data_IF_638093209418
#
_entry.id   IF_638093209418
#
_cell.length_a   1.000
_cell.length_b   1.000
_cell.length_c   1.000
_cell.angle_alpha   90.00
_cell.angle_beta   90.00
_cell.angle_gamma   90.00
#
_symmetry.space_group_name_H-M   'P 1'
#
loop_
_entity.id
_entity.type
_entity.pdbx_description
1 polymer ?
#
# COMPACT_ATOMS: atom_id res chain seq x y z
N UNK A 1 0.47 -1.51 2.19
CA UNK A 1 2.06 -1.13 1.83
C UNK A 1 2.98 -2.43 2.04
N UNK A 2 3.14 -3.74 1.13
CA UNK A 2 4.25 -4.40 2.11
C UNK A 2 4.93 -4.14 2.65
N UNK A 3 5.57 -5.58 4.13
CA UNK A 3 6.42 -5.05 4.63
C UNK A 3 7.94 -5.02 3.78
N UNK A 4 7.70 -5.57 2.90
CA UNK A 4 9.22 -5.46 1.92
C UNK A 4 9.30 -4.34 1.59
N UNK A 5 7.89 -3.68 0.74
CA UNK A 5 8.17 -2.24 0.04
C UNK A 5 8.30 -1.26 1.30
N UNK A 6 8.07 -1.75 1.94
CA UNK A 6 8.57 -0.18 3.53
C UNK A 6 10.31 -0.67 3.51
N UNK A 7 10.29 -1.49 3.94
CA UNK A 7 11.98 -2.27 3.74
C UNK A 7 12.91 -1.21 2.56
N UNK A 8 12.37 -1.91 1.04
CA UNK A 8 12.90 -1.44 -0.03
C UNK A 8 12.93 0.26 -0.17
N UNK A 9 12.08 0.62 0.67
CA UNK A 9 11.50 2.55 0.81
C UNK A 9 12.88 2.87 1.43
N UNK A 10 13.27 1.98 2.63
CA UNK A 10 14.09 2.76 3.49
C UNK A 10 15.65 2.62 2.79
N UNK A 11 16.05 1.37 2.70
CA UNK A 11 17.40 0.97 2.26
C UNK A 11 17.34 1.55 0.66
N UNK A 12 16.61 1.80 0.04
CA UNK A 12 16.71 2.35 -1.90
C UNK A 12 17.20 3.80 -1.07
N UNK A 13 16.16 4.85 0.00
CA UNK A 13 16.33 5.96 0.37
C UNK A 13 17.82 6.18 0.92
N UNK A 14 18.33 5.41 1.63
CA UNK A 14 19.70 5.57 2.39
C UNK A 14 20.61 5.12 1.25
N UNK A 15 20.61 4.36 0.22
CA UNK A 15 21.53 4.02 -0.35
C UNK A 15 21.66 5.08 -1.45
N UNK A 16 20.52 5.72 -2.40
CA UNK A 16 20.62 7.30 -3.18
C UNK A 16 21.24 8.22 -2.04
N UNK A 17 20.97 8.21 -0.92
CA UNK A 17 21.56 9.40 -0.16
C UNK A 17 22.95 9.18 0.27
N UNK A 18 23.22 7.91 0.42
CA UNK A 18 24.69 7.25 0.35
C UNK A 18 25.54 7.89 -0.74
N UNK A 19 25.31 7.65 -1.51
CA UNK A 19 25.77 7.83 -3.28
C UNK A 19 25.59 8.96 -3.64
N UNK A 20 24.51 9.76 -3.09
CA UNK A 20 24.64 11.53 -3.10
C UNK A 20 25.56 11.87 -2.38
N UNK A 21 26.14 11.79 -1.49
CA UNK A 21 27.34 11.86 -0.73
C UNK A 21 28.18 11.90 -1.35
N UNK A 22 28.45 10.59 -1.70
CA UNK A 22 30.04 10.14 -2.18
C UNK A 22 30.06 10.89 -3.50
N UNK A 23 28.62 11.20 -4.22
CA UNK A 23 28.63 12.54 -5.64
C UNK A 23 29.25 13.52 -5.15
N UNK A 24 28.30 14.08 -3.97
CA UNK A 24 28.37 15.87 -3.84
C UNK A 24 30.24 15.89 -3.40
N UNK A 25 31.23 14.96 -2.39
CA UNK A 25 32.39 14.87 -1.85
C UNK A 25 32.99 14.68 -3.50
N UNK A 26 33.36 13.68 -4.81
CA UNK A 26 33.47 13.80 -5.79
C UNK A 26 33.80 15.15 -6.58
N UNK A 27 32.42 15.52 -6.57
CA UNK A 27 32.50 16.91 -7.29
C UNK A 27 32.82 17.99 -6.64
N UNK A 28 32.68 18.37 -5.40
CA UNK A 28 33.28 19.22 -4.86
C UNK A 28 34.44 19.10 -4.60
N UNK A 29 35.75 17.89 -4.56
CA UNK A 29 37.04 18.10 -4.47
C UNK A 29 37.35 17.71 -6.53
N UNK A 30 36.97 17.64 -7.02
CA UNK A 30 36.95 17.70 -8.48
C UNK A 30 37.29 19.38 -8.63
N UNK A 31 36.50 19.72 -8.34
CA UNK A 31 35.84 21.69 -8.51
C UNK A 31 37.19 22.21 -7.51
N UNK A 32 37.34 21.88 -6.73
CA UNK A 32 38.58 22.43 -6.10
C UNK A 32 40.01 21.82 -6.65
N UNK A 33 39.95 20.69 -6.92
CA UNK A 33 41.03 20.37 -7.72
C UNK A 33 41.10 20.84 -8.80
N UNK A 34 40.51 21.08 -9.54
CA UNK A 34 40.61 22.12 -10.84
C UNK A 34 40.96 23.54 -10.68
N UNK A 35 40.47 23.85 -9.84
CA UNK A 35 41.77 25.16 -9.07
C UNK A 35 42.43 25.30 -9.12
N UNK A 36 42.72 24.57 -8.72
CA UNK A 36 44.73 23.90 -7.96
C UNK A 36 45.65 23.59 -9.09
N UNK A 37 45.23 22.58 -10.39
CA UNK A 37 46.14 21.49 -11.01
C UNK A 37 45.29 22.69 -12.92
N UNK A 38 46.29 23.28 -12.82
CA UNK A 38 45.88 23.70 -14.59
C UNK A 38 45.89 22.57 -15.67
N UNK A 39 46.55 21.36 -15.37
CA UNK A 39 46.67 20.33 -16.14
C UNK A 39 45.30 19.40 -15.77
N UNK A 40 44.40 18.75 -16.59
CA UNK A 40 43.64 17.87 -16.73
C UNK A 40 43.78 16.69 -15.88
N UNK A 41 42.82 16.80 -14.90
CA UNK A 41 42.62 15.86 -13.96
C UNK A 41 41.12 15.31 -14.83
N UNK A 42 41.29 13.96 -14.73
CA UNK A 42 39.79 12.89 -15.49
C UNK A 42 38.85 13.73 -14.61
N UNK A 43 38.01 13.71 -15.53
CA UNK A 43 36.64 14.39 -15.30
C UNK A 43 35.65 13.02 -15.07
N UNK A 44 35.69 12.07 -15.29
CA UNK A 44 34.69 11.32 -14.86
C UNK A 44 34.41 10.83 -14.00
N UNK A 45 32.69 10.65 -13.69
CA UNK A 45 32.43 10.09 -12.45
C UNK A 45 33.08 8.39 -12.31
N UNK A 46 33.45 8.63 -11.46
CA UNK A 46 33.87 7.39 -10.78
C UNK A 46 32.52 5.83 -10.91
N UNK A 47 33.00 5.01 -11.60
CA UNK A 47 31.99 4.22 -12.14
C UNK A 47 31.24 2.89 -11.05
N UNK A 48 32.04 3.13 -9.93
CA UNK A 48 31.27 2.69 -8.75
C UNK A 48 30.13 3.71 -8.19
N UNK A 49 30.49 4.78 -8.10
CA UNK A 49 29.14 5.54 -7.84
C UNK A 49 28.20 5.70 -8.81
N UNK A 50 28.41 5.47 -9.94
CA UNK A 50 27.57 5.29 -11.09
C UNK A 50 26.71 4.06 -11.10
N UNK A 51 27.47 3.18 -10.56
CA UNK A 51 26.56 1.36 -10.08
C UNK A 51 25.76 1.86 -9.31
N UNK A 52 26.05 2.24 -8.13
CA UNK A 52 25.31 2.36 -6.90
C UNK A 52 24.18 3.37 -6.95
N UNK A 53 24.44 4.12 -7.53
CA UNK A 53 22.95 5.10 -7.96
C UNK A 53 21.94 4.23 -8.64
N UNK A 54 22.64 3.56 -10.05
CA UNK A 54 21.89 2.46 -11.02
C UNK A 54 20.92 1.75 -9.57
N UNK A 55 21.59 1.37 -8.69
CA UNK A 55 21.31 -0.04 -8.14
C UNK A 55 20.17 0.90 -7.45
N UNK A 56 20.69 1.49 -6.66
CA UNK A 56 19.39 2.47 -5.74
C UNK A 56 18.32 2.75 -6.08
N UNK A 57 18.90 3.09 -8.05
CA UNK A 57 17.48 3.82 -8.38
C UNK A 57 16.29 2.22 -8.98
N UNK A 58 17.05 1.49 -9.36
CA UNK A 58 16.36 0.17 -9.39
C UNK A 58 15.63 -0.30 -8.16
N UNK A 59 16.15 -0.66 -7.20
CA UNK A 59 15.68 -0.92 -5.59
C UNK A 59 14.53 0.07 -5.62
N UNK A 60 14.56 1.61 -5.71
CA UNK A 60 13.43 2.22 -5.42
C UNK A 60 12.35 1.90 -6.41
N UNK A 61 12.37 1.84 -7.39
CA UNK A 61 11.61 1.45 -8.86
C UNK A 61 10.95 -0.12 -7.95
N UNK A 62 11.34 -1.09 -8.08
CA UNK A 62 10.86 -2.01 -6.95
C UNK A 62 10.13 -1.94 -6.24
N UNK A 63 10.91 -0.85 -4.75
CA UNK A 63 9.63 -0.64 -3.94
C UNK A 63 8.37 0.13 -4.29
N UNK A 64 8.31 0.79 -5.42
CA UNK A 64 7.34 1.66 -5.65
C UNK A 64 6.56 0.63 -5.92
N UNK A 65 6.64 -0.67 -7.07
CA UNK A 65 5.86 -1.73 -7.51
C UNK A 65 4.90 -2.72 -6.81
N UNK A 66 6.80 -2.95 -5.98
CA UNK A 66 6.12 -4.26 -4.58
C UNK A 66 5.09 -3.44 -3.43
N UNK A 67 4.90 -1.73 -3.77
CA UNK A 67 3.85 -0.98 -2.58
C UNK A 67 2.25 -1.47 -3.04
N UNK A 68 2.28 -2.00 -4.02
CA UNK A 68 1.06 -2.42 -4.61
C UNK A 68 0.51 -3.65 -4.70
N UNK A 69 -0.42 -4.01 -3.75
CA UNK A 69 -0.45 -5.47 -3.07
C UNK A 69 -2.09 -5.62 -4.09
N UNK A 70 -2.16 -7.17 -4.24
CA UNK A 70 -3.59 -7.19 -4.75
C UNK A 70 -4.62 -6.88 -3.36
N UNK A 71 -6.02 -6.35 -4.19
CA UNK A 71 -7.03 -5.92 -3.53
C UNK A 71 -7.66 -7.45 -3.12
N UNK A 72 -7.90 -7.36 -1.71
CA UNK A 72 -7.97 -8.29 -0.95
C UNK A 72 -9.47 -8.21 0.03
N UNK A 73 -10.74 -8.35 0.05
CA UNK A 73 -11.39 -7.97 1.38
C UNK A 73 -12.12 -9.07 1.85
N UNK A 74 -12.74 -8.80 2.98
CA UNK A 74 -13.32 -9.80 3.82
C UNK A 74 -15.26 -9.68 3.34
N UNK A 75 -15.79 -11.01 3.14
CA UNK A 75 -17.56 -10.58 3.43
C UNK A 75 -17.56 -9.74 4.59
N UNK A 76 -18.93 -8.98 4.44
CA UNK A 76 -19.60 -8.45 5.42
C UNK A 76 -20.34 -9.21 6.61
N UNK A 77 -21.08 -10.19 5.75
CA UNK A 77 -21.79 -10.85 7.26
C UNK A 77 -21.21 -12.57 7.38
N UNK A 78 -20.30 -12.84 6.71
CA UNK A 78 -19.80 -14.31 7.08
C UNK A 78 -18.24 -14.19 8.35
N UNK A 79 -18.53 -14.58 9.11
CA UNK A 79 -17.42 -14.16 10.10
C UNK A 79 -16.62 -16.11 10.10
N UNK A 80 -16.11 -16.02 8.87
CA UNK A 80 -15.78 -17.59 8.93
C UNK A 80 -14.12 -17.25 7.99
N UNK A 81 -13.36 -15.83 8.08
CA UNK A 81 -12.29 -15.11 8.07
C UNK A 81 -11.66 -15.33 6.35
N UNK A 82 -12.89 -16.31 5.28
CA UNK A 82 -12.96 -15.86 4.00
C UNK A 82 -12.57 -15.19 3.83
N UNK A 83 -11.47 -14.69 2.89
CA UNK A 83 -10.54 -13.79 1.93
C UNK A 83 -11.32 -14.26 0.75
N UNK A 84 -12.10 -13.18 0.17
CA UNK A 84 -12.47 -12.77 -1.32
C UNK A 84 -11.01 -12.14 -1.85
N UNK A 85 -10.57 -12.30 -2.77
CA UNK A 85 -9.73 -12.04 -3.88
C UNK A 85 -10.24 -12.23 -5.56
N UNK A 86 -9.92 -10.74 -6.00
CA UNK A 86 -9.86 -11.28 -7.05
C UNK A 86 -8.79 -11.09 -8.37
N UNK A 87 -7.58 -11.50 -7.43
CA UNK A 87 -6.41 -11.14 -7.94
C UNK A 87 -6.00 -9.90 -8.97
N UNK A 88 -6.49 -8.94 -8.88
CA UNK A 88 -6.30 -7.35 -9.40
C UNK A 88 -5.76 -6.97 -8.46
N UNK A 89 -4.83 -5.14 -9.20
CA UNK A 89 -4.04 -4.71 -8.28
C UNK A 89 -5.00 -3.26 -7.87
N UNK A 90 -5.56 -2.86 -9.25
CA UNK A 90 -6.48 -1.49 -9.03
C UNK A 90 -7.66 -2.04 -8.87
N UNK A 91 -8.92 -0.78 -9.17
CA UNK A 91 -10.20 -0.75 -8.98
C UNK A 91 -10.14 -1.00 -10.36
N UNK A 92 -11.33 -1.52 -10.99
CA UNK A 92 -12.12 -1.42 -12.22
C UNK A 92 -13.03 -0.22 -12.25
N UNK A 93 -12.79 0.17 -13.73
CA UNK A 93 -13.53 2.08 -13.73
C UNK A 93 -15.08 1.57 -14.25
N UNK A 94 -14.70 0.67 -15.06
CA UNK A 94 -16.76 -0.36 -16.03
C UNK A 94 -17.35 -0.24 -14.44
N UNK A 95 -18.46 0.33 -14.13
CA UNK A 95 -19.26 0.44 -13.56
C UNK A 95 -19.96 -0.73 -13.49
N UNK A 96 -20.20 -1.47 -14.64
CA UNK A 96 -20.85 -3.11 -13.85
C UNK A 96 -19.58 -4.34 -13.48
N UNK A 97 -18.25 -4.08 -13.52
CA UNK A 97 -17.33 -4.48 -13.00
C UNK A 97 -16.68 -4.12 -11.50
N UNK A 98 -17.21 -2.85 -11.12
CA UNK A 98 -16.91 -2.09 -10.68
C UNK A 98 -17.93 -2.77 -9.04
N UNK A 99 -19.06 -2.81 -9.28
CA UNK A 99 -19.99 -3.05 -8.46
C UNK A 99 -20.04 -4.70 -8.58
N UNK A 100 -19.30 -5.37 -8.96
CA UNK A 100 -19.39 -6.97 -8.75
C UNK A 100 -18.56 -7.10 -7.44
N UNK A 101 -17.17 -6.25 -7.40
CA UNK A 101 -16.65 -6.04 -5.65
C UNK A 101 -17.92 -5.86 -4.40
N UNK A 102 -18.59 -5.10 -4.73
CA UNK A 102 -19.74 -4.69 -3.97
C UNK A 102 -20.74 -5.97 -3.14
N UNK A 103 -21.00 -6.26 -4.88
CA UNK A 103 -21.73 -7.68 -4.52
C UNK A 103 -21.20 -8.69 -3.83
N UNK A 104 -19.90 -9.28 -4.58
CA UNK A 104 -18.98 -10.07 -3.91
C UNK A 104 -19.10 -10.27 -2.16
N UNK A 105 -18.49 -8.83 -1.69
CA UNK A 105 -18.83 -8.79 -0.24
C UNK A 105 -20.13 -8.56 0.43
N UNK A 106 -21.13 -8.55 -0.46
CA UNK A 106 -22.30 -8.46 0.41
C UNK A 106 -22.84 -6.89 0.73
N UNK A 107 -21.88 -6.12 0.05
CA UNK A 107 -22.19 -4.40 0.57
C UNK A 107 -23.43 -4.14 -0.74
N UNK A 108 -24.04 -3.02 -0.16
CA UNK A 108 -24.81 -1.91 -1.63
C UNK A 108 -24.31 -0.54 -1.55
N UNK A 109 -23.61 -0.14 -2.45
CA UNK A 109 -23.04 1.06 -2.13
C UNK A 109 -24.06 2.19 -1.98
N UNK A 110 -25.59 2.10 -2.28
CA UNK A 110 -26.30 2.98 -1.84
C UNK A 110 -27.68 2.38 -0.76
N UNK A 111 -26.97 1.81 0.29
CA UNK A 111 -27.20 1.51 1.25
C UNK A 111 -28.20 2.63 2.43
N UNK A 112 -27.60 3.62 2.50
CA UNK A 112 -28.14 4.74 3.06
C UNK A 112 -30.33 5.00 2.51
N UNK A 113 -29.99 4.40 1.08
CA UNK A 113 -31.30 4.52 0.98
C UNK A 113 -32.03 3.35 1.10
N UNK A 114 -31.86 2.32 1.01
CA UNK A 114 -32.13 0.66 0.78
C UNK A 114 -32.29 0.36 2.19
N UNK A 115 -31.53 0.63 3.02
CA UNK A 115 -31.82 0.21 4.55
C UNK A 115 -32.17 1.05 5.22
N UNK A 116 -32.94 2.45 4.61
CA UNK A 116 -33.31 3.37 5.29
C UNK A 116 -33.30 3.32 6.87
N UNK A 117 -31.50 3.69 7.25
CA UNK A 117 -31.72 3.81 8.48
C UNK A 117 -31.68 4.81 9.61
N UNK A 118 -32.67 6.02 8.77
CA UNK A 118 -33.16 6.52 9.56
C UNK A 118 -34.01 6.43 10.20
N UNK A 119 -34.90 5.15 9.79
CA UNK A 119 -36.42 4.91 10.48
C UNK A 119 -36.58 3.51 10.68
N UNK A 120 -35.23 3.07 11.46
CA UNK A 120 -35.68 1.94 11.77
C UNK A 120 -35.63 1.54 12.99
N UNK A 121 -36.99 1.04 13.15
CA UNK A 121 -37.88 0.62 14.42
C UNK A 121 -36.98 -0.19 15.70
N UNK A 122 -36.35 1.02 16.79
CA UNK A 122 -35.78 0.96 17.80
C UNK A 122 -36.53 -0.09 19.12
N UNK A 123 -37.56 -0.07 18.96
CA UNK A 123 -38.45 -0.95 19.93
C UNK A 123 -38.39 -2.80 19.38
N UNK A 124 -38.04 -2.62 18.10
CA UNK A 124 -37.98 -4.18 17.67
C UNK A 124 -37.00 -4.77 17.34
N UNK A 125 -36.03 -3.69 17.37
CA UNK A 125 -34.48 -3.90 16.92
C UNK A 125 -33.93 -4.54 19.11
N UNK A 126 -34.59 -3.37 19.59
CA UNK A 126 -34.62 -4.38 21.25
C UNK A 126 -35.19 -5.40 21.49
N UNK A 127 -35.96 -5.39 21.16
CA UNK A 127 -36.70 -6.68 21.10
C UNK A 127 -36.15 -7.95 20.63
N UNK A 128 -35.62 -7.91 19.52
CA UNK A 128 -34.82 -9.07 18.69
C UNK A 128 -33.77 -9.83 19.65
N UNK A 129 -32.88 -8.12 19.93
CA UNK A 129 -31.57 -8.73 20.89
C UNK A 129 -32.14 -9.19 21.78
N UNK A 130 -33.32 -8.58 22.96
CA UNK A 130 -33.38 -9.76 23.65
C UNK A 130 -33.49 -11.54 23.80
N UNK A 131 -34.85 -11.20 22.88
CA UNK A 131 -35.62 -12.57 22.63
C UNK A 131 -34.13 -13.67 22.31
N UNK A 132 -33.16 -12.79 21.54
CA UNK A 132 -31.46 -14.04 20.76
C UNK A 132 -30.71 -14.21 21.85
N UNK A 133 -30.65 -12.80 22.86
CA UNK A 133 -29.87 -13.32 24.17
C UNK A 133 -30.58 -14.32 24.94
N UNK A 134 -31.60 -14.28 25.46
CA UNK A 134 -32.70 -15.39 25.92
C UNK A 134 -32.56 -16.96 25.10
N UNK A 135 -32.39 -16.83 24.33
CA UNK A 135 -32.65 -18.42 23.30
C UNK A 135 -31.10 -18.99 23.36
N UNK A 136 -30.01 -17.92 23.83
CA UNK A 136 -28.50 -18.18 23.88
C UNK A 136 -28.37 -18.76 25.01
N UNK A 137 -29.25 -18.52 26.08
CA UNK A 137 -29.60 -19.19 27.69
C UNK A 137 -29.71 -20.33 27.69
N UNK A 138 -30.67 -21.13 26.96
CA UNK A 138 -31.65 -21.74 26.72
C UNK A 138 -30.81 -22.79 26.24
N UNK A 139 -30.17 -22.26 25.50
CA UNK A 139 -29.20 -23.84 24.33
C UNK A 139 -27.86 -24.06 24.90
N UNK A 140 -27.13 -23.21 26.35
CA UNK A 140 -26.90 -23.59 26.87
C UNK A 140 -26.71 -24.40 28.37
N UNK A 141 -27.99 -24.58 28.76
CA UNK A 141 -28.41 -25.99 29.64
C UNK A 141 -29.03 -26.88 29.33
#
# INVERSE_FOLDING_TARGET
MSFVSKLLYTVSALVLFHSGFSSYEFHHLLKLNSLNNAQGAISKLPKDIMYETYAGLILFVLAVFTSFEKLQYLPIESNDGKIISQGNYLKEIALNKATNVDNLIGSNPNGEIIFTPSFVDVHMKRKICREWASNTVKEEK
#
